data_IF_715687726609
#
_entry.id   IF_715687726609
#
_cell.length_a   1.000
_cell.length_b   1.000
_cell.length_c   1.000
_cell.angle_alpha   90.00
_cell.angle_beta   90.00
_cell.angle_gamma   90.00
#
_symmetry.space_group_name_H-M   'P 1'
#
loop_
_entity.id
_entity.type
_entity.pdbx_description
1 polymer ?
#
# COMPACT_ATOMS: atom_id res chain seq x y z
N UNK A 1 -13.07 19.39 0.86
CA UNK A 1 -12.02 17.89 0.03
C UNK A 1 -11.42 18.73 -1.18
N UNK A 2 -11.95 19.21 -2.22
CA UNK A 2 -11.37 19.43 -3.71
C UNK A 2 -10.33 20.05 -3.05
N UNK A 3 -10.64 21.56 -2.16
CA UNK A 3 -9.50 22.60 -2.36
C UNK A 3 -8.34 21.78 -1.56
N UNK A 4 -8.52 21.06 -0.54
CA UNK A 4 -7.39 20.23 0.19
C UNK A 4 -6.64 19.46 -0.82
N UNK A 5 -7.42 18.87 -2.26
CA UNK A 5 -6.49 17.64 -2.44
C UNK A 5 -5.85 18.50 -3.96
N UNK A 6 -6.85 19.30 -4.24
CA UNK A 6 -6.55 19.75 -5.91
C UNK A 6 -5.87 21.25 -6.00
N UNK A 7 -6.18 21.91 -4.71
CA UNK A 7 -5.80 23.53 -5.26
C UNK A 7 -4.77 23.58 -4.31
N UNK A 8 -4.64 23.39 -3.01
CA UNK A 8 -3.54 23.40 -1.95
C UNK A 8 -2.47 22.56 -2.36
N UNK A 9 -0.93 22.69 -2.39
CA UNK A 9 0.31 22.50 -3.00
C UNK A 9 0.82 21.70 -1.66
N UNK A 10 0.69 22.44 -0.25
CA UNK A 10 0.85 22.20 1.15
C UNK A 10 0.55 21.27 2.21
N UNK A 11 -0.29 20.48 1.43
CA UNK A 11 -1.09 19.32 2.09
C UNK A 11 -1.09 17.97 1.89
N UNK A 12 -0.65 17.31 3.02
CA UNK A 12 -0.30 15.66 3.11
C UNK A 12 -1.40 15.13 3.78
N UNK A 13 -1.72 13.73 3.14
CA UNK A 13 -2.74 12.77 4.00
C UNK A 13 -2.24 11.27 3.27
N UNK A 14 -2.54 10.43 4.73
CA UNK A 14 -2.04 9.06 4.76
C UNK A 14 -3.41 8.74 5.38
N UNK A 15 -3.87 8.01 4.46
CA UNK A 15 -5.18 6.55 4.62
C UNK A 15 -4.28 5.50 5.21
N UNK A 16 -5.02 4.47 6.27
CA UNK A 16 -4.47 3.77 6.81
C UNK A 16 -5.72 1.98 6.87
N UNK A 17 -5.61 1.26 6.70
CA UNK A 17 -6.48 0.34 6.30
C UNK A 17 -8.13 1.28 5.87
N UNK A 18 -9.30 1.41 7.19
CA UNK A 18 -9.95 2.02 6.56
C UNK A 18 -9.92 3.02 6.05
N UNK A 19 -8.91 4.05 6.09
CA UNK A 19 -8.65 4.86 5.64
C UNK A 19 -8.16 4.97 4.38
N UNK A 20 -7.24 3.88 3.76
CA UNK A 20 -7.04 3.52 2.78
C UNK A 20 -7.66 3.34 2.01
N UNK A 21 -8.60 2.36 2.07
CA UNK A 21 -10.07 2.18 1.47
C UNK A 21 -10.63 3.47 1.32
N UNK A 22 -10.93 4.25 2.06
CA UNK A 22 -12.16 5.31 2.14
C UNK A 22 -11.39 6.18 0.90
N UNK A 23 -10.12 6.54 1.14
CA UNK A 23 -9.61 7.37 -0.24
C UNK A 23 -9.53 6.77 -1.43
N UNK A 24 -9.26 5.21 -1.31
CA UNK A 24 -9.16 4.64 -2.79
C UNK A 24 -10.84 5.01 -3.69
N UNK A 25 -11.94 5.26 -2.33
CA UNK A 25 -12.93 5.38 -2.92
C UNK A 25 -13.29 6.88 -3.63
N UNK A 26 -12.43 7.78 -3.32
CA UNK A 26 -12.30 9.53 -3.38
C UNK A 26 -11.10 9.82 -4.68
N UNK A 27 -10.72 8.58 -5.40
CA UNK A 27 -10.02 8.62 -6.23
C UNK A 27 -10.16 9.84 -7.62
N UNK A 28 -11.79 9.94 -7.82
CA UNK A 28 -12.21 11.03 -8.81
C UNK A 28 -11.86 12.89 -7.92
N UNK A 29 -11.45 12.83 -6.73
CA UNK A 29 -11.42 13.91 -6.46
C UNK A 29 -9.59 14.35 -5.67
N UNK A 30 -8.87 13.05 -6.17
CA UNK A 30 -7.63 12.96 -5.41
C UNK A 30 -6.89 12.87 -7.10
N UNK A 31 -5.65 14.14 -7.43
CA UNK A 31 -5.69 13.94 -9.10
C UNK A 31 -4.07 12.82 -8.88
N UNK A 32 -3.95 12.34 -10.20
CA UNK A 32 -3.22 11.53 -10.57
C UNK A 32 -3.28 10.04 -9.84
N UNK A 33 -4.64 9.94 -9.25
CA UNK A 33 -5.63 8.17 -8.69
C UNK A 33 -6.63 7.68 -9.30
N UNK A 34 -6.24 7.93 -10.70
CA UNK A 34 -7.48 7.41 -12.10
C UNK A 34 -7.31 5.84 -11.86
N UNK A 35 -5.98 5.47 -11.41
CA UNK A 35 -5.82 3.92 -11.35
C UNK A 35 -5.12 3.51 -10.10
N UNK A 36 -5.44 4.05 -9.11
CA UNK A 36 -5.74 3.33 -8.08
C UNK A 36 -6.92 2.25 -8.26
N UNK A 37 -6.46 1.12 -6.89
CA UNK A 37 -6.88 0.19 -7.01
C UNK A 37 -8.27 0.17 -6.01
N UNK A 38 -9.61 -0.66 -6.18
CA UNK A 38 -10.06 -1.04 -5.08
C UNK A 38 -9.89 -1.75 -4.16
N UNK A 39 -9.89 -1.91 -2.95
CA UNK A 39 -9.51 -2.84 -2.08
C UNK A 39 -11.03 -3.57 -1.95
N UNK A 40 -10.32 -4.95 -1.67
CA UNK A 40 -12.22 -6.00 -2.06
C UNK A 40 -12.03 -6.74 -0.49
N UNK A 41 -12.72 -8.07 -0.43
CA UNK A 41 -12.39 -9.22 0.27
C UNK A 41 -11.48 -9.66 0.42
N UNK A 42 -10.50 -10.52 1.02
CA UNK A 42 -9.22 -11.41 1.03
C UNK A 42 -9.70 -12.57 0.32
N UNK A 43 -8.35 -12.48 -0.46
CA UNK A 43 -8.65 -14.45 -1.24
C UNK A 43 -8.75 -14.90 -0.56
N UNK A 44 -8.47 -15.34 0.80
CA UNK A 44 -8.73 -16.23 2.18
C UNK A 44 -10.49 -16.04 2.43
N UNK A 45 -11.18 -15.12 2.22
CA UNK A 45 -12.48 -14.76 2.52
C UNK A 45 -12.58 -14.78 4.25
N UNK A 46 -11.46 -14.42 4.99
CA UNK A 46 -11.00 -14.61 6.19
C UNK A 46 -10.83 -13.22 6.94
N UNK A 47 -10.70 -12.68 8.23
CA UNK A 47 -9.91 -11.47 8.48
C UNK A 47 -8.64 -11.85 8.91
N UNK A 48 -7.56 -11.56 8.53
CA UNK A 48 -5.94 -11.74 8.48
C UNK A 48 -5.52 -10.79 9.78
N UNK A 49 -5.03 -11.30 10.65
CA UNK A 49 -4.52 -10.05 11.67
C UNK A 49 -3.54 -10.85 11.99
N UNK A 50 -2.22 -9.73 10.92
CA UNK A 50 -0.82 -10.59 11.44
C UNK A 50 0.30 -10.22 11.26
N UNK A 51 1.49 -9.77 11.69
CA UNK A 51 3.03 -9.52 11.89
C UNK A 51 3.50 -10.02 10.26
N UNK A 52 3.30 -9.37 9.21
CA UNK A 52 3.96 -9.42 8.23
C UNK A 52 5.24 -8.71 7.51
N UNK A 53 6.16 -8.96 6.44
CA UNK A 53 6.94 -8.34 5.96
C UNK A 53 6.45 -8.02 4.87
N UNK A 54 7.19 -6.54 4.66
CA UNK A 54 6.82 -5.78 3.55
C UNK A 54 8.45 -4.99 3.03
N UNK A 55 8.11 -4.82 2.01
CA UNK A 55 9.29 -3.93 1.26
C UNK A 55 8.89 -2.24 1.28
N UNK A 56 9.33 -1.26 1.16
CA UNK A 56 9.40 -0.39 0.88
C UNK A 56 9.85 0.17 -0.84
N UNK A 57 8.60 -0.03 -1.56
CA UNK A 57 9.55 0.20 -2.81
C UNK A 57 9.82 1.44 -3.24
N UNK A 58 11.00 1.68 -3.62
CA UNK A 58 11.93 2.83 -4.78
C UNK A 58 10.66 3.17 -5.76
N UNK A 59 10.40 4.68 -5.77
CA UNK A 59 9.42 4.88 -7.24
C UNK A 59 9.67 4.13 -8.26
N UNK A 60 10.76 3.43 -8.71
CA UNK A 60 11.55 2.92 -9.95
C UNK A 60 12.03 1.91 -10.12
N UNK A 61 11.79 0.70 -9.67
CA UNK A 61 11.99 -0.66 -10.35
C UNK A 61 10.89 -1.69 -9.68
N UNK A 62 9.96 -2.14 -11.37
CA UNK A 62 9.17 -3.21 -10.82
C UNK A 62 8.67 -3.15 -12.55
N UNK A 63 9.16 -4.84 -13.07
CA UNK A 63 9.15 -5.81 -14.29
C UNK A 63 7.92 -6.49 -13.67
N UNK A 64 6.87 -6.10 -14.84
CA UNK A 64 5.84 -7.54 -14.30
C UNK A 64 4.80 -7.59 -15.23
N UNK A 65 4.06 -8.53 -15.59
CA UNK A 65 3.11 -9.28 -16.30
C UNK A 65 1.45 -9.12 -16.63
N UNK A 66 1.07 -7.94 -16.60
CA UNK A 66 -0.48 -7.66 -17.25
C UNK A 66 -1.21 -7.59 -16.07
N UNK A 67 -2.22 -6.98 -16.84
CA UNK A 67 -3.89 -6.14 -16.33
C UNK A 67 -3.48 -4.99 -16.64
N UNK A 68 -4.39 -3.90 -17.54
CA UNK A 68 -3.60 -2.49 -17.60
C UNK A 68 -3.79 -1.63 -16.17
N UNK A 69 -4.53 -1.57 -16.04
CA UNK A 69 -4.48 -0.96 -14.46
C UNK A 69 -3.69 -0.81 -13.93
N UNK A 70 -3.03 -2.09 -13.39
CA UNK A 70 -1.80 -2.68 -12.48
C UNK A 70 -0.47 -2.07 -13.43
N UNK A 71 -0.36 -2.59 -14.91
CA UNK A 71 0.56 -1.50 -15.66
C UNK A 71 0.66 -0.14 -15.38
N UNK A 72 -0.34 0.35 -15.28
CA UNK A 72 -0.11 1.81 -15.32
C UNK A 72 0.05 2.21 -14.02
N UNK A 73 -0.40 1.41 -12.93
CA UNK A 73 0.05 2.39 -11.44
C UNK A 73 1.74 1.97 -11.30
N UNK A 74 1.80 0.56 -11.52
CA UNK A 74 3.53 0.43 -12.07
C UNK A 74 4.43 1.22 -12.79
N UNK A 75 3.76 0.83 -14.16
CA UNK A 75 4.96 2.41 -14.60
C UNK A 75 4.50 4.19 -14.20
N UNK A 76 3.64 4.07 -13.47
CA UNK A 76 3.80 5.47 -13.07
C UNK A 76 4.61 5.62 -11.70
N UNK A 77 5.09 4.24 -11.05
CA UNK A 77 5.59 4.57 -9.80
C UNK A 77 4.84 4.57 -8.82
N UNK A 78 3.85 4.04 -8.47
CA UNK A 78 2.56 4.67 -7.49
C UNK A 78 2.78 3.56 -6.77
N UNK A 79 3.53 2.31 -6.79
CA UNK A 79 3.32 1.52 -5.80
C UNK A 79 4.46 1.86 -4.58
N UNK A 80 3.89 2.01 -3.55
CA UNK A 80 4.83 2.59 -2.33
C UNK A 80 5.09 1.19 -0.72
N UNK A 81 4.50 0.42 -1.13
CA UNK A 81 4.73 -0.94 -0.09
C UNK A 81 4.41 -2.33 -0.93
N UNK A 82 4.84 -3.21 -0.38
CA UNK A 82 4.39 -4.56 -1.04
C UNK A 82 5.15 -5.69 0.09
N UNK A 83 4.02 -6.52 0.36
CA UNK A 83 4.23 -7.92 0.90
C UNK A 83 5.42 -8.65 0.65
N UNK A 84 6.12 -9.14 1.31
CA UNK A 84 7.88 -10.18 0.76
C UNK A 84 7.22 -11.37 1.47
N UNK A 85 8.44 -12.60 1.23
CA UNK A 85 8.20 -13.54 2.12
C UNK A 85 9.90 -13.28 2.81
N UNK A 86 10.23 -14.19 3.32
CA UNK A 86 11.20 -14.35 4.55
C UNK A 86 12.58 -13.98 3.47
N UNK A 87 12.57 -14.37 2.46
CA UNK A 87 13.60 -14.12 1.42
C UNK A 87 13.97 -12.95 1.26
N UNK A 88 12.88 -11.75 1.25
CA UNK A 88 12.77 -10.45 0.77
C UNK A 88 11.98 -10.43 -0.22
N UNK A 89 11.45 -11.31 -1.40
CA UNK A 89 10.76 -11.48 -2.52
C UNK A 89 9.67 -10.84 -2.29
N UNK A 90 9.09 -10.38 -3.25
CA UNK A 90 7.46 -9.79 -3.32
C UNK A 90 7.03 -11.26 -3.98
N UNK A 91 5.99 -11.22 -2.93
CA UNK A 91 5.18 -12.53 -2.88
C UNK A 91 3.28 -12.29 -2.97
N UNK A 92 2.85 -13.00 -3.92
CA UNK A 92 0.88 -13.49 -3.90
C UNK A 92 1.04 -14.66 -2.69
N UNK A 93 1.82 -15.46 -2.27
CA UNK A 93 2.24 -16.88 -1.54
C UNK A 93 1.50 -16.48 -0.19
N UNK A 94 -0.16 -16.99 0.16
CA UNK A 94 -0.20 -17.15 1.54
C UNK A 94 0.69 -17.57 2.51
N UNK A 95 0.93 -17.24 3.30
CA UNK A 95 0.97 -16.53 4.44
C UNK A 95 1.41 -15.18 4.00
N UNK A 96 2.04 -15.13 3.51
CA UNK A 96 3.65 -14.09 3.82
C UNK A 96 2.69 -12.56 3.20
N UNK A 97 1.52 -12.84 1.66
CA UNK A 97 0.66 -11.74 1.03
C UNK A 97 -0.79 -12.56 1.94
N UNK A 98 -0.93 -11.57 2.90
CA UNK A 98 -2.81 -12.34 4.00
C UNK A 98 -3.63 -12.15 2.86
N UNK A 99 -3.76 -10.90 1.94
CA UNK A 99 -5.14 -10.72 1.34
C UNK A 99 -4.76 -11.20 -0.12
N UNK A 100 -3.89 -11.52 -0.68
CA UNK A 100 -4.22 -11.80 -2.07
C UNK A 100 -3.70 -10.72 -2.91
N UNK A 101 -3.23 -9.97 -2.46
CA UNK A 101 -2.91 -8.49 -3.60
C UNK A 101 -2.08 -9.01 -4.64
N UNK A 102 -2.69 -8.75 -5.91
CA UNK A 102 -1.23 -9.02 -6.71
C UNK A 102 -0.09 -8.66 -6.77
N UNK A 103 1.03 -8.83 -6.94
CA UNK A 103 2.06 -8.36 -6.66
C UNK A 103 2.57 -8.09 -5.72
N UNK A 104 1.77 -8.30 -4.56
CA UNK A 104 1.94 -7.99 -2.65
C UNK A 104 1.79 -6.69 -2.58
N UNK A 105 1.29 -5.75 -3.37
CA UNK A 105 0.54 -4.55 -3.26
C UNK A 105 -0.03 -4.02 -2.25
N UNK A 106 0.53 -3.39 -1.12
CA UNK A 106 -0.44 -3.02 0.11
C UNK A 106 -0.12 -1.88 0.59
N UNK A 107 0.98 -0.98 -0.45
CA UNK A 107 0.71 0.47 0.08
C UNK A 107 0.57 1.40 -1.59
N UNK A 108 -0.07 2.56 -1.85
CA UNK A 108 -0.32 3.50 -2.90
C UNK A 108 0.24 4.69 -2.28
N UNK A 109 0.56 5.36 -3.64
CA UNK A 109 0.67 7.10 -3.11
C UNK A 109 -0.11 7.22 -4.35
N UNK A 110 0.29 8.91 -4.60
CA UNK A 110 -0.13 9.63 -5.71
C UNK A 110 1.33 9.99 -6.47
N UNK A 111 1.28 10.37 -7.72
CA UNK A 111 2.60 11.04 -8.44
C UNK A 111 3.51 11.90 -7.69
N UNK A 112 3.00 13.08 -6.85
CA UNK A 112 3.41 13.80 -6.39
C UNK A 112 3.71 13.44 -4.93
N UNK A 113 3.50 12.57 -4.68
CA UNK A 113 4.06 12.18 -3.15
C UNK A 113 3.35 12.38 -1.68
N UNK A 114 2.01 13.25 -1.64
CA UNK A 114 1.61 13.69 -1.08
C UNK A 114 0.18 13.02 -0.09
N UNK A 115 -0.10 12.14 -0.52
CA UNK A 115 -0.96 11.30 -0.57
C UNK A 115 -0.64 9.20 -0.37
N UNK A 116 -0.93 9.21 0.78
CA UNK A 116 -0.28 7.83 0.70
C UNK A 116 -1.61 7.01 1.64
N UNK A 117 -1.73 6.17 1.07
CA UNK A 117 -2.64 4.66 1.17
C UNK A 117 -2.27 3.24 1.35
N UNK A 118 -2.38 3.05 2.56
CA UNK A 118 -1.59 1.66 2.83
C UNK A 118 -2.64 1.05 3.78
N UNK A 119 -2.51 -0.54 3.64
CA UNK A 119 -3.29 -1.59 4.22
C UNK A 119 -2.63 -1.86 5.45
N UNK A 120 -1.41 -2.10 5.65
CA UNK A 120 -0.45 -2.42 7.00
C UNK A 120 -0.81 -1.01 7.96
N UNK A 121 -0.45 -1.34 9.17
CA UNK A 121 -0.80 -0.74 10.37
C UNK A 121 0.46 -0.24 10.75
N UNK A 122 1.33 0.83 10.54
CA UNK A 122 2.34 1.65 10.93
C UNK A 122 2.30 2.48 12.32
N UNK A 123 0.87 2.41 12.75
CA UNK A 123 0.83 3.15 13.48
C UNK A 123 0.64 2.51 15.00
N UNK A 124 0.85 1.11 15.03
CA UNK A 124 0.60 0.28 15.78
C UNK A 124 1.84 -0.39 16.02
N UNK A 125 2.70 -0.09 15.46
CA UNK A 125 4.05 -0.75 15.72
C UNK A 125 5.12 0.76 15.55
N UNK A 126 4.69 1.71 15.92
CA UNK A 126 5.52 3.16 16.24
C UNK A 126 6.49 2.41 17.22
N UNK A 127 6.50 2.09 18.34
CA UNK A 127 7.27 1.79 19.59
C UNK A 127 7.94 0.26 18.86
N UNK A 128 9.05 -0.01 19.45
CA UNK A 128 9.60 -1.39 19.08
C UNK A 128 9.13 -2.25 20.25
N UNK A 129 8.42 -2.39 21.30
CA UNK A 129 7.92 -2.83 22.11
C UNK A 129 6.46 -3.62 21.95
N UNK A 130 5.79 -2.19 20.72
CA UNK A 130 4.65 -2.78 20.25
C UNK A 130 4.57 -3.54 19.03
N UNK A 131 6.01 -4.49 18.37
CA UNK A 131 5.84 -5.38 17.42
C UNK A 131 6.16 -6.82 18.23
N UNK A 132 5.29 -7.54 17.59
CA UNK A 132 5.30 -8.66 17.70
C UNK A 132 6.68 -9.37 18.05
N UNK A 133 7.25 -9.41 16.69
CA UNK A 133 8.80 -9.38 17.08
C UNK A 133 9.55 -8.26 16.71
N UNK A 134 11.22 -8.54 17.34
CA UNK A 134 11.83 -7.66 16.59
C UNK A 134 13.23 -7.95 17.04
N UNK A 135 14.47 -6.89 16.42
CA UNK A 135 15.47 -7.99 16.54
C UNK A 135 15.84 -7.15 17.86
N UNK A 136 16.29 -8.20 18.89
CA UNK A 136 17.26 -7.76 20.00
C UNK A 136 18.61 -6.66 19.99
N UNK A 137 19.08 -6.60 18.98
CA UNK A 137 20.54 -5.66 19.13
C UNK A 137 19.89 -5.05 17.67
N UNK A 138 19.32 -3.72 18.20
CA UNK A 138 19.69 -2.43 17.41
C UNK A 138 19.44 -1.10 18.43
#
# INVERSE_FOLDING_TARGET
FLDFFQNRKDTFALGVCNGCQFLSQLKELIPGTENWPLFKRNKSEQFEARCRLVEITSSSRAEFSSNEQLKKLIAQGLVAVRFVDNYGNPTEKYPYNPNGSPLGITGIQTPNGRVLGMMPHPERVILKEANSWYPVEE
#
